data_IF_027226251836
#
_entry.id   IF_027226251836
#
_cell.length_a   1.000
_cell.length_b   1.000
_cell.length_c   1.000
_cell.angle_alpha   90.00
_cell.angle_beta   90.00
_cell.angle_gamma   90.00
#
_symmetry.space_group_name_H-M   'P 1'
#
loop_
_entity.id
_entity.type
_entity.pdbx_description
1 polymer ?
#
# COMPACT_ATOMS: atom_id res chain seq x y z
N UNK A 1 -32.96 4.87 13.50
CA UNK A 1 -32.67 4.12 12.61
C UNK A 1 -30.98 3.65 12.69
N UNK A 2 -30.49 2.26 13.60
CA UNK A 2 -29.24 2.46 13.86
C UNK A 2 -28.58 1.35 12.42
N UNK A 3 -27.58 2.06 12.11
CA UNK A 3 -26.94 1.15 10.75
C UNK A 3 -26.01 0.18 11.30
N UNK A 4 -26.59 -1.10 11.47
CA UNK A 4 -25.42 -2.60 11.50
C UNK A 4 -24.48 -2.57 10.55
N UNK A 5 -23.46 -1.51 11.46
CA UNK A 5 -22.01 -2.07 10.59
C UNK A 5 -21.83 -3.25 10.22
N UNK A 6 -21.88 -4.34 8.99
CA UNK A 6 -22.21 -5.41 9.17
C UNK A 6 -20.06 -5.39 9.17
N UNK A 7 -19.62 -6.07 10.17
CA UNK A 7 -17.91 -6.51 10.53
C UNK A 7 -17.88 -7.40 9.49
N UNK A 8 -16.87 -7.55 8.52
CA UNK A 8 -16.47 -8.15 7.22
C UNK A 8 -16.01 -9.25 7.94
N UNK A 9 -16.72 -10.44 7.34
CA UNK A 9 -16.05 -12.05 8.14
C UNK A 9 -14.86 -12.03 7.57
N UNK A 10 -13.98 -11.62 6.43
CA UNK A 10 -13.27 -12.45 6.09
C UNK A 10 -11.64 -11.56 7.57
N UNK A 11 -12.46 -10.44 7.94
CA UNK A 11 -11.31 -9.76 8.93
C UNK A 11 -11.01 -10.69 10.27
N UNK A 12 -11.97 -11.43 10.34
CA UNK A 12 -12.34 -12.11 11.63
C UNK A 12 -11.89 -13.19 11.71
N UNK A 13 -11.27 -14.05 10.64
CA UNK A 13 -10.69 -15.27 10.27
C UNK A 13 -8.70 -14.85 10.26
N UNK A 14 -8.49 -13.51 9.96
CA UNK A 14 -7.15 -13.13 10.23
C UNK A 14 -6.49 -13.50 10.86
N UNK A 15 -5.03 -13.94 11.21
CA UNK A 15 -4.12 -14.25 12.11
C UNK A 15 -3.87 -13.08 12.76
N UNK A 16 -3.15 -13.11 13.85
CA UNK A 16 -2.74 -11.39 14.57
C UNK A 16 -1.63 -10.66 13.64
N UNK A 17 -0.68 -11.67 12.98
CA UNK A 17 0.39 -10.88 12.02
C UNK A 17 -0.79 -10.37 10.62
N UNK A 18 -1.55 -10.46 9.72
CA UNK A 18 -2.45 -10.13 9.12
C UNK A 18 -2.72 -8.75 9.22
N UNK A 19 -3.57 -8.94 10.71
CA UNK A 19 -4.17 -7.57 11.32
C UNK A 19 -3.33 -6.63 11.26
N UNK A 20 -2.27 -7.16 11.90
CA UNK A 20 -0.99 -5.91 12.01
C UNK A 20 -0.68 -5.40 10.62
N UNK A 21 -0.82 -6.33 9.60
CA UNK A 21 -0.36 -5.71 8.14
C UNK A 21 -1.27 -4.99 7.40
N UNK A 22 -2.85 -5.61 7.71
CA UNK A 22 -3.39 -4.21 6.91
C UNK A 22 -3.96 -2.94 8.07
N UNK A 23 -3.39 -3.15 9.19
CA UNK A 23 -3.54 -1.38 10.15
C UNK A 23 -2.30 -0.86 9.90
N UNK A 24 -1.16 -1.47 9.29
CA UNK A 24 0.08 -0.86 9.41
C UNK A 24 -0.11 0.01 7.49
N UNK A 25 -0.35 -1.19 6.62
CA UNK A 25 -0.74 -0.50 5.17
C UNK A 25 -1.71 0.69 5.53
N UNK A 26 -2.99 0.81 6.06
CA UNK A 26 -3.76 1.34 5.96
C UNK A 26 -3.53 2.98 7.02
N UNK A 27 -2.67 2.84 8.00
CA UNK A 27 -1.65 3.93 8.96
C UNK A 27 -1.26 4.94 7.65
N UNK A 28 0.19 3.91 6.96
CA UNK A 28 0.53 4.07 5.97
C UNK A 28 0.42 5.06 4.95
N UNK A 29 -0.87 4.48 4.48
CA UNK A 29 -2.04 5.02 2.88
C UNK A 29 -2.31 6.25 3.42
N UNK A 30 -2.93 6.44 5.10
CA UNK A 30 -3.43 7.73 5.26
C UNK A 30 -2.22 9.05 5.31
N UNK A 31 -1.10 8.24 5.97
CA UNK A 31 -0.01 9.35 6.71
C UNK A 31 0.54 9.66 4.90
N UNK A 32 0.68 8.99 4.16
CA UNK A 32 0.92 9.07 2.34
C UNK A 32 0.15 10.07 1.45
N UNK A 33 -1.53 10.19 1.83
CA UNK A 33 -2.44 11.03 1.65
C UNK A 33 -2.25 12.70 2.35
N UNK A 34 -1.83 12.44 3.45
CA UNK A 34 -1.26 14.08 3.77
C UNK A 34 0.00 14.26 3.84
N UNK A 35 1.41 13.84 3.02
CA UNK A 35 2.61 14.22 3.10
C UNK A 35 2.69 15.43 2.27
N UNK A 36 3.41 16.69 2.64
CA UNK A 36 3.41 17.53 2.00
C UNK A 36 4.12 17.39 0.47
N UNK A 37 5.08 16.03 0.18
CA UNK A 37 5.46 16.11 -1.17
C UNK A 37 4.35 15.28 -2.21
N UNK A 38 4.71 15.83 -3.02
CA UNK A 38 3.40 15.38 -3.99
C UNK A 38 3.91 14.11 -5.34
N UNK A 39 4.67 13.77 -5.05
CA UNK A 39 5.45 12.23 -5.38
C UNK A 39 4.72 11.29 -4.53
N UNK A 40 4.52 11.43 -3.04
CA UNK A 40 4.04 10.38 -2.11
C UNK A 40 2.89 10.41 -2.14
N UNK A 41 2.42 11.91 -2.38
CA UNK A 41 1.10 11.77 -2.25
C UNK A 41 0.34 10.67 -3.87
N UNK A 42 1.29 11.39 -5.54
CA UNK A 42 0.61 10.20 -6.23
C UNK A 42 0.61 9.02 -5.95
N UNK A 43 1.97 8.70 -5.77
CA UNK A 43 2.47 7.26 -5.37
C UNK A 43 1.49 5.77 -4.65
N UNK A 44 1.34 6.96 -3.71
CA UNK A 44 0.20 6.10 -2.40
C UNK A 44 -1.11 6.17 -3.26
N UNK A 45 -1.62 7.21 -3.76
CA UNK A 45 -3.13 7.42 -4.31
C UNK A 45 -2.91 6.15 -5.91
N UNK A 46 -1.94 6.12 -6.33
CA UNK A 46 -1.48 4.99 -7.28
C UNK A 46 -1.77 3.59 -6.84
N UNK A 47 -0.94 3.35 -5.99
CA UNK A 47 -0.85 2.25 -5.16
C UNK A 47 -2.23 1.58 -4.63
N UNK A 48 -3.08 2.52 -4.34
CA UNK A 48 -4.36 2.26 -3.52
C UNK A 48 -5.35 1.75 -4.61
N UNK A 49 -5.68 2.24 -5.81
CA UNK A 49 -5.79 2.17 -6.95
C UNK A 49 -5.40 0.73 -7.61
N UNK A 50 -4.63 0.29 -7.78
CA UNK A 50 -4.24 -0.97 -8.46
C UNK A 50 -4.70 -1.74 -7.77
N UNK A 51 -4.22 -1.98 -5.69
CA UNK A 51 -5.06 -2.49 -5.55
C UNK A 51 -6.57 -2.92 -5.00
N UNK A 52 -7.36 -1.49 -5.83
CA UNK A 52 -8.81 -1.55 -5.74
C UNK A 52 -9.14 -2.31 -7.19
N UNK A 53 -8.28 -2.20 -8.35
CA UNK A 53 -8.93 -2.41 -9.51
C UNK A 53 -8.52 -4.77 -9.51
N UNK A 54 -7.58 -4.93 -8.82
CA UNK A 54 -7.71 -6.29 -8.19
C UNK A 54 -8.59 -6.51 -8.05
N UNK A 55 -9.29 -5.94 -6.85
CA UNK A 55 -10.08 -6.50 -5.98
C UNK A 55 -11.24 -6.48 -6.87
N UNK A 56 -11.14 -5.56 -7.46
CA UNK A 56 -12.81 -5.42 -9.12
C UNK A 56 -12.38 -6.44 -9.84
N UNK A 57 -11.85 -7.21 -9.63
CA UNK A 57 -11.15 -8.33 -10.92
C UNK A 57 -10.65 -7.59 -12.56
N UNK A 58 -10.26 -6.39 -12.23
CA UNK A 58 -9.47 -5.80 -13.69
C UNK A 58 -8.36 -6.12 -13.69
N UNK A 59 -7.74 -6.24 -12.46
CA UNK A 59 -6.17 -6.72 -12.63
C UNK A 59 -6.00 -8.08 -12.35
N UNK A 60 -5.58 -8.82 -12.71
CA UNK A 60 -5.19 -9.81 -12.43
C UNK A 60 -3.78 -10.06 -11.35
N UNK A 61 -3.40 -11.06 -10.31
CA UNK A 61 -2.21 -10.49 -9.54
C UNK A 61 -1.09 -10.46 -10.06
N UNK A 62 -0.89 -10.83 -11.46
CA UNK A 62 0.33 -10.90 -12.36
C UNK A 62 0.92 -9.30 -12.42
N UNK A 63 -0.51 -8.61 -12.87
CA UNK A 63 -0.35 -7.32 -13.33
C UNK A 63 0.22 -6.25 -12.39
N UNK A 64 -0.67 -6.47 -11.14
CA UNK A 64 -0.44 -5.96 -9.81
C UNK A 64 0.46 -6.24 -9.14
N UNK A 65 1.62 -7.25 -9.15
CA UNK A 65 2.97 -7.42 -8.83
C UNK A 65 3.85 -7.01 -9.98
N UNK A 66 3.68 -6.59 -10.93
CA UNK A 66 4.57 -6.00 -12.12
C UNK A 66 4.09 -4.66 -11.44
N UNK A 67 3.39 -3.97 -11.73
CA UNK A 67 3.03 -2.60 -11.49
C UNK A 67 3.49 -2.29 -10.06
N UNK A 68 3.59 -2.86 -9.06
CA UNK A 68 3.92 -2.56 -7.69
C UNK A 68 5.72 -2.49 -7.56
N UNK A 69 5.95 -3.82 -8.43
CA UNK A 69 7.44 -3.67 -8.36
C UNK A 69 8.12 -2.35 -9.22
N UNK A 70 7.38 -2.09 -10.14
CA UNK A 70 7.99 -0.96 -10.95
C UNK A 70 7.52 0.20 -10.06
N UNK A 71 6.33 0.28 -9.31
CA UNK A 71 6.54 1.44 -8.55
C UNK A 71 7.42 1.44 -7.19
N UNK A 72 8.38 0.28 -6.91
CA UNK A 72 8.70 0.22 -5.93
C UNK A 72 10.73 0.78 -6.31
N UNK A 73 10.80 0.42 -7.90
CA UNK A 73 11.90 0.63 -8.59
C UNK A 73 11.91 2.34 -8.50
N UNK A 74 10.91 2.84 -9.03
CA UNK A 74 10.83 4.33 -9.09
C UNK A 74 10.62 5.23 -7.79
N UNK A 75 10.46 4.63 -6.86
CA UNK A 75 10.47 5.30 -5.22
C UNK A 75 12.06 5.11 -4.80
N UNK A 76 12.52 3.84 -5.08
CA UNK A 76 14.03 3.76 -4.75
C UNK A 76 14.73 4.67 -5.54
N UNK A 77 14.80 4.54 -7.13
CA UNK A 77 15.47 5.27 -7.82
C UNK A 77 15.65 7.23 -7.38
N UNK A 78 14.27 7.42 -6.34
CA UNK A 78 13.40 9.07 -6.31
C UNK A 78 14.19 9.48 -4.69
N UNK A 79 14.32 7.96 -3.60
CA UNK A 79 14.95 8.49 -2.62
C UNK A 79 16.44 8.34 -2.51
N UNK A 80 16.86 7.55 -4.00
CA UNK A 80 18.51 7.89 -4.09
C UNK A 80 19.18 9.33 -4.60
N UNK A 81 17.86 9.85 -5.36
CA UNK A 81 18.49 11.24 -5.81
C UNK A 81 17.23 12.39 -4.68
N UNK A 82 16.91 11.97 -3.79
CA UNK A 82 16.48 13.24 -2.62
C UNK A 82 17.27 13.62 -1.62
N UNK A 83 17.08 14.89 -1.02
CA UNK A 83 17.62 14.89 0.24
C UNK A 83 17.09 14.12 1.29
N UNK A 84 18.21 14.43 2.42
CA UNK A 84 17.92 12.82 3.58
C UNK A 84 16.76 12.64 4.02
N UNK A 85 16.18 14.35 4.26
CA UNK A 85 14.91 13.96 4.96
C UNK A 85 13.28 13.64 4.21
N UNK A 86 13.65 14.06 2.47
CA UNK A 86 12.44 13.30 1.73
C UNK A 86 12.98 12.14 1.10
N UNK A 87 14.26 11.50 1.74
CA UNK A 87 14.48 10.25 1.46
C UNK A 87 14.08 9.49 2.38
N UNK A 88 14.21 9.98 3.51
CA UNK A 88 13.83 9.12 5.10
C UNK A 88 12.41 8.70 4.73
N UNK A 89 11.75 10.04 4.51
CA UNK A 89 9.89 9.63 3.90
C UNK A 89 9.81 8.62 3.07
N UNK A 90 10.23 9.01 1.85
CA UNK A 90 10.10 7.49 1.06
C UNK A 90 10.01 6.33 1.41
N UNK A 91 11.53 6.06 1.99
CA UNK A 91 11.67 4.80 2.84
C UNK A 91 10.57 4.59 4.05
N UNK A 92 10.26 5.11 4.73
CA UNK A 92 9.22 5.24 5.69
C UNK A 92 7.61 5.02 5.14
N UNK A 93 7.99 5.52 4.24
CA UNK A 93 6.05 5.60 3.57
C UNK A 93 5.82 4.10 2.42
N UNK A 94 6.10 5.30 0.95
CA UNK A 94 6.46 4.13 0.01
C UNK A 94 6.54 3.05 -0.23
N UNK A 95 7.89 2.95 -0.15
CA UNK A 95 8.84 1.72 0.22
C UNK A 95 8.05 0.59 0.99
N UNK A 96 7.92 0.98 2.29
CA UNK A 96 7.09 0.46 3.08
C UNK A 96 5.76 0.03 2.73
N UNK A 97 4.65 0.76 2.21
CA UNK A 97 3.70 0.07 1.64
C UNK A 97 3.74 -0.45 0.95
N UNK A 98 4.70 -0.24 -0.10
CA UNK A 98 4.50 -1.23 -1.26
C UNK A 98 4.97 -2.74 -1.20
N UNK A 99 5.86 -3.10 -0.03
CA UNK A 99 6.39 -4.04 0.56
C UNK A 99 5.15 -5.09 1.22
N UNK A 100 4.38 -3.77 1.83
CA UNK A 100 3.24 -4.66 2.51
C UNK A 100 2.13 -5.11 1.52
N UNK A 101 2.19 -4.53 0.91
CA UNK A 101 1.22 -4.62 -0.36
C UNK A 101 1.79 -5.94 -0.98
N UNK A 102 3.09 -6.01 -1.72
CA UNK A 102 3.55 -6.92 -2.29
C UNK A 102 3.39 -8.68 -1.23
N UNK A 103 4.09 -8.18 0.14
CA UNK A 103 3.92 -9.66 0.96
C UNK A 103 2.43 -10.20 1.25
N UNK A 104 1.74 -9.38 1.23
CA UNK A 104 0.15 -9.79 1.23
C UNK A 104 -0.14 -10.46 0.15
N UNK A 105 -0.08 -9.70 -0.94
CA UNK A 105 -0.45 -10.63 -2.26
C UNK A 105 0.20 -12.03 -2.73
N UNK A 106 1.65 -11.82 -2.22
CA UNK A 106 2.55 -13.64 -2.47
C UNK A 106 1.97 -14.27 -1.31
N UNK A 107 1.99 -13.92 -0.57
CA UNK A 107 1.28 -14.52 0.65
C UNK A 107 -0.07 -15.38 0.36
N UNK A 108 -1.01 -15.08 0.02
CA UNK A 108 -1.89 -15.39 -0.11
C UNK A 108 -2.41 -16.50 -1.72
N UNK A 109 -1.38 -16.77 -2.11
CA UNK A 109 -0.91 -17.83 -3.01
C UNK A 109 -0.58 -19.31 -2.27
#
# INVERSE_FOLDING_TARGET
>A
MPFTEKRNPQLAEAGPDQQYLAFEFTRLLEQARQDDDAGIRETSAFIARILQEKACGWLDLEDVVILLEGQREMALIRANNAQIALRSRIHATLIRLIDLALTTLLKAC
#
